data_IF_721355803156
#
_entry.id   IF_721355803156
#
_cell.length_a   1.000
_cell.length_b   1.000
_cell.length_c   1.000
_cell.angle_alpha   90.00
_cell.angle_beta   90.00
_cell.angle_gamma   90.00
#
_symmetry.space_group_name_H-M   'P 1'
#
loop_
_entity.id
_entity.type
_entity.pdbx_description
1 polymer ?
#
# COMPACT_ATOMS: atom_id res chain seq x y z
N UNK A 1 -10.18 -5.06 36.68
CA UNK A 1 -10.95 -4.07 35.50
C UNK A 1 -10.32 -2.55 35.42
N UNK A 2 -9.08 -2.97 34.63
CA UNK A 2 -8.73 -0.95 34.57
C UNK A 2 -7.76 -0.75 33.24
N UNK A 3 -8.16 -2.05 32.53
CA UNK A 3 -7.07 -1.77 30.86
C UNK A 3 -8.51 -1.39 29.94
N UNK A 4 -9.50 -0.81 30.29
CA UNK A 4 -10.31 -0.22 29.28
C UNK A 4 -10.42 1.34 28.83
N UNK A 5 -9.47 1.86 28.98
CA UNK A 5 -9.03 3.29 27.68
C UNK A 5 -8.08 3.34 27.28
N UNK A 6 -7.69 2.11 26.56
CA UNK A 6 -6.74 2.22 25.48
C UNK A 6 -7.45 1.93 24.25
N UNK A 7 -8.47 1.49 24.16
CA UNK A 7 -9.00 0.92 23.18
C UNK A 7 -9.39 2.32 22.21
N UNK A 8 -10.03 3.27 22.68
CA UNK A 8 -10.66 4.53 22.39
C UNK A 8 -9.88 5.77 21.71
N UNK A 9 -8.70 5.73 21.81
CA UNK A 9 -7.86 6.92 21.28
C UNK A 9 -6.95 6.88 19.40
N UNK A 10 -7.35 5.76 18.45
CA UNK A 10 -6.86 5.50 17.59
C UNK A 10 -8.24 5.85 16.33
N UNK A 11 -9.55 6.10 16.66
CA UNK A 11 -10.17 6.32 15.82
C UNK A 11 -10.47 8.07 15.16
N UNK A 12 -9.69 9.07 15.26
CA UNK A 12 -9.72 10.23 15.32
C UNK A 12 -7.79 10.92 14.59
N UNK A 13 -7.58 10.38 13.65
CA UNK A 13 -5.92 11.00 13.74
C UNK A 13 -5.66 10.30 12.21
N UNK A 14 -6.31 9.99 10.81
CA UNK A 14 -5.71 9.69 9.63
C UNK A 14 -6.11 10.65 8.75
N UNK A 15 -6.39 11.59 8.74
CA UNK A 15 -6.59 12.63 8.17
C UNK A 15 -6.55 12.33 6.43
N UNK A 16 -7.29 12.38 5.61
CA UNK A 16 -7.48 12.50 3.65
C UNK A 16 -6.34 12.33 3.36
N UNK A 17 -6.12 11.26 2.35
CA UNK A 17 -5.33 11.33 1.27
C UNK A 17 -6.11 11.25 -0.25
N UNK A 18 -6.93 12.38 -0.22
CA UNK A 18 -7.53 12.62 -1.56
C UNK A 18 -6.23 12.53 -2.67
N UNK A 19 -6.05 11.34 -3.38
CA UNK A 19 -4.82 11.87 -4.38
C UNK A 19 -5.85 11.65 -5.69
N UNK A 20 -5.57 12.60 -6.24
CA UNK A 20 -6.27 12.94 -7.69
C UNK A 20 -5.36 11.89 -8.84
N UNK A 21 -6.62 11.14 -9.56
CA UNK A 21 -6.57 10.32 -10.65
C UNK A 21 -5.06 12.04 -11.52
N UNK A 22 -3.89 11.21 -12.09
CA UNK A 22 -3.32 12.24 -13.26
C UNK A 22 -4.15 11.57 -14.33
N UNK A 23 -5.41 12.80 -14.90
CA UNK A 23 -5.28 12.46 -16.48
C UNK A 23 -4.41 12.80 -16.82
N UNK A 24 -3.40 11.36 -17.68
CA UNK A 24 -2.39 11.51 -18.68
C UNK A 24 -2.99 11.79 -19.94
N UNK A 25 -3.67 12.68 -20.20
CA UNK A 25 -4.09 12.81 -21.76
C UNK A 25 -2.55 12.97 -22.58
N UNK A 26 -1.98 12.09 -22.61
CA UNK A 26 -0.74 11.58 -23.59
C UNK A 26 -0.54 12.24 -25.27
N UNK A 27 -0.26 13.31 -25.39
CA UNK A 27 0.29 13.95 -26.81
C UNK A 27 1.20 13.49 -27.13
N UNK A 28 1.62 12.07 -27.92
CA UNK A 28 2.47 11.51 -28.73
C UNK A 28 3.76 12.48 -29.40
N UNK A 29 5.10 12.12 -29.00
CA UNK A 29 6.41 11.93 -30.12
C UNK A 29 7.32 12.77 -29.25
N UNK A 30 8.44 12.69 -29.38
CA UNK A 30 9.14 11.93 -30.28
C UNK A 30 10.06 10.50 -29.25
N UNK A 31 10.31 9.74 -29.82
CA UNK A 31 11.52 8.36 -29.52
C UNK A 31 12.02 8.52 -28.14
N UNK A 32 11.64 8.61 -27.01
CA UNK A 32 12.37 8.07 -25.87
C UNK A 32 11.22 7.38 -25.00
N UNK A 33 11.96 5.78 -25.02
CA UNK A 33 10.97 4.43 -24.56
C UNK A 33 10.96 4.61 -23.19
N UNK A 34 9.98 4.83 -22.06
CA UNK A 34 10.37 4.97 -20.60
C UNK A 34 10.65 3.38 -20.61
N UNK A 35 11.70 2.88 -20.10
CA UNK A 35 11.91 1.41 -19.98
C UNK A 35 11.73 1.55 -18.28
N UNK A 36 10.79 0.73 -17.33
CA UNK A 36 10.56 0.58 -16.19
C UNK A 36 10.79 -0.93 -16.06
N UNK A 37 11.98 -1.03 -14.90
CA UNK A 37 12.67 -2.43 -14.53
C UNK A 37 11.96 -2.47 -13.31
N UNK A 38 11.80 -3.50 -13.10
CA UNK A 38 11.09 -4.96 -12.03
C UNK A 38 9.60 -3.68 -11.42
N UNK A 39 9.49 -2.94 -11.69
CA UNK A 39 7.90 -3.02 -11.90
C UNK A 39 7.02 -3.76 -10.58
N UNK A 40 6.62 -4.70 -11.89
CA UNK A 40 5.67 -5.81 -10.81
C UNK A 40 6.33 -6.68 -9.86
N UNK A 41 7.95 -6.78 -9.53
CA UNK A 41 8.43 -7.29 -8.73
C UNK A 41 7.90 -6.73 -7.40
N UNK A 42 8.65 -5.63 -7.41
CA UNK A 42 8.43 -4.45 -6.54
C UNK A 42 7.36 -3.97 -6.14
N UNK A 43 6.25 -3.60 -6.75
CA UNK A 43 4.48 -4.26 -6.28
C UNK A 43 3.94 -5.39 -5.45
N UNK A 44 4.69 -6.51 -5.78
CA UNK A 44 4.74 -7.88 -5.21
C UNK A 44 5.01 -7.80 -4.40
N UNK A 45 6.45 -7.50 -3.80
CA UNK A 45 7.38 -7.35 -2.66
C UNK A 45 6.21 -6.04 -1.56
N UNK A 46 5.79 -5.40 -2.17
CA UNK A 46 5.54 -4.69 -1.24
C UNK A 46 3.98 -5.06 -0.83
N UNK A 47 3.31 -6.00 -1.80
CA UNK A 47 1.62 -6.70 -1.55
C UNK A 47 2.11 -7.54 -0.23
N UNK A 48 2.91 -8.39 -0.87
CA UNK A 48 3.10 -9.46 0.52
C UNK A 48 3.61 -9.11 1.63
N UNK A 49 5.04 -7.97 2.01
CA UNK A 49 5.46 -7.26 3.08
C UNK A 49 3.98 -6.80 3.87
N UNK A 50 3.27 -5.74 2.71
CA UNK A 50 2.09 -5.12 3.09
C UNK A 50 0.42 -6.39 3.78
N UNK A 51 0.43 -7.45 2.92
CA UNK A 51 -0.21 -8.42 3.53
C UNK A 51 0.12 -8.98 4.99
N UNK A 52 1.54 -9.19 5.04
CA UNK A 52 2.06 -10.10 6.35
C UNK A 52 1.90 -9.12 7.50
N UNK A 53 2.76 -8.10 7.68
CA UNK A 53 2.83 -6.92 8.46
C UNK A 53 1.29 -6.29 8.88
N UNK A 54 0.10 -5.96 7.64
CA UNK A 54 -1.27 -6.01 8.22
C UNK A 54 -1.64 -6.95 8.71
N UNK A 55 -1.45 -8.12 8.24
CA UNK A 55 -2.42 -9.72 8.94
C UNK A 55 -1.62 -9.56 10.59
N UNK A 56 -0.71 -9.47 10.28
CA UNK A 56 0.17 -9.64 12.28
C UNK A 56 -0.28 -8.68 12.82
N UNK A 57 -0.59 -7.20 12.13
CA UNK A 57 -0.69 -6.26 13.27
C UNK A 57 -2.55 -5.87 13.43
N UNK A 58 -3.16 -6.36 12.41
CA UNK A 58 -4.45 -6.68 12.42
C UNK A 58 -5.00 -7.96 13.37
N UNK A 59 -4.11 -8.94 13.78
CA UNK A 59 -4.27 -10.18 14.69
C UNK A 59 -3.98 -9.43 15.99
N UNK A 60 -2.47 -9.05 16.21
CA UNK A 60 -2.11 -8.74 17.43
C UNK A 60 -3.24 -7.33 18.13
N UNK A 61 -3.83 -6.82 17.12
CA UNK A 61 -4.76 -5.53 17.71
C UNK A 61 -6.28 -6.28 18.43
N UNK A 62 -6.66 -7.18 17.22
CA UNK A 62 -8.19 -8.12 17.44
C UNK A 62 -8.11 -9.08 18.73
N UNK A 63 -7.14 -8.91 19.13
CA UNK A 63 -6.81 -10.13 20.61
C UNK A 63 -7.61 -10.72 21.00
N UNK A 64 -8.53 -10.82 22.11
CA UNK A 64 -9.20 -12.02 22.18
C UNK A 64 -10.50 -11.83 21.62
N UNK A 65 -11.03 -10.67 20.76
CA UNK A 65 -11.85 -10.68 19.56
C UNK A 65 -11.90 -11.89 18.40
N UNK A 66 -12.16 -11.62 17.44
CA UNK A 66 -12.45 -12.39 15.96
C UNK A 66 -11.06 -11.64 15.46
N UNK A 67 -9.85 -12.51 16.09
CA UNK A 67 -9.01 -12.81 15.25
C UNK A 67 -8.54 -12.41 13.99
N UNK A 68 -9.55 -13.59 13.20
CA UNK A 68 -9.76 -14.15 11.80
C UNK A 68 -10.10 -12.58 11.02
N UNK A 69 -11.05 -12.01 11.26
CA UNK A 69 -11.84 -10.81 11.02
C UNK A 69 -10.53 -9.91 10.38
N UNK A 70 -9.63 -9.47 11.95
CA UNK A 70 -8.92 -8.40 12.24
C UNK A 70 -7.46 -9.27 11.19
N UNK A 71 -7.05 -10.27 11.37
CA UNK A 71 -6.19 -10.31 10.29
C UNK A 71 -6.03 -10.26 8.87
N UNK A 72 -7.65 -10.73 8.42
CA UNK A 72 -8.20 -10.62 6.97
C UNK A 72 -8.33 -9.20 6.56
N UNK A 73 -8.97 -8.30 7.49
CA UNK A 73 -8.80 -7.07 7.01
C UNK A 73 -7.79 -6.30 6.87
N UNK A 74 -6.85 -6.71 8.11
CA UNK A 74 -5.47 -5.95 7.91
C UNK A 74 -4.59 -6.69 6.74
N UNK A 75 -4.93 -7.62 6.27
CA UNK A 75 -4.11 -8.23 5.36
C UNK A 75 -4.68 -7.81 4.47
N UNK A 76 -5.49 -7.78 3.69
CA UNK A 76 -6.36 -7.28 2.34
C UNK A 76 -5.81 -5.98 2.60
N UNK A 77 -5.98 -4.78 3.32
CA UNK A 77 -5.64 -3.55 3.30
C UNK A 77 -3.94 -3.28 3.29
N UNK A 78 -3.57 -4.03 3.88
CA UNK A 78 -1.92 -4.42 4.04
C UNK A 78 -1.48 -4.35 2.30
N UNK A 79 -2.18 -5.46 1.84
CA UNK A 79 -2.04 -5.61 0.75
C UNK A 79 -1.99 -5.12 -0.47
N UNK A 80 -3.28 -4.44 -0.61
CA UNK A 80 -3.42 -3.25 -1.33
C UNK A 80 -2.70 -1.91 -0.97
N UNK A 81 -2.33 -1.20 0.06
CA UNK A 81 -1.70 -0.07 0.17
C UNK A 81 -0.42 -0.39 -0.13
N UNK A 82 0.35 -1.87 0.28
CA UNK A 82 1.85 -1.38 0.37
C UNK A 82 1.91 -2.16 -1.48
N UNK A 83 1.24 -2.64 -2.03
CA UNK A 83 1.00 -2.68 -3.89
C UNK A 83 0.96 -1.77 -4.47
N UNK A 84 0.10 -0.61 -4.28
CA UNK A 84 0.39 0.73 -4.59
C UNK A 84 1.43 1.44 -4.21
N UNK A 85 2.20 1.87 -3.32
CA UNK A 85 3.48 2.56 -2.28
C UNK A 85 4.37 1.98 -3.29
N UNK A 86 4.95 0.44 -3.52
CA UNK A 86 6.06 -0.26 -3.84
C UNK A 86 6.01 -0.05 -5.39
N UNK A 87 4.53 0.09 -5.77
CA UNK A 87 4.50 0.28 -8.01
C UNK A 87 4.43 1.74 -7.30
N UNK A 88 4.43 2.68 -6.98
CA UNK A 88 4.45 4.06 -7.70
C UNK A 88 6.03 4.32 -6.78
N UNK A 89 6.90 3.78 -6.35
CA UNK A 89 8.14 4.02 -5.91
C UNK A 89 8.97 3.08 -7.17
N UNK A 90 9.09 2.41 -7.72
CA UNK A 90 9.33 1.65 -8.44
C UNK A 90 9.17 2.23 -10.02
N UNK A 91 8.11 2.96 -10.08
CA UNK A 91 7.63 3.30 -11.10
C UNK A 91 9.07 5.38 -11.52
N UNK A 92 9.27 6.10 -10.39
CA UNK A 92 10.19 6.64 -9.91
C UNK A 92 11.58 6.09 -10.53
N UNK A 93 11.73 4.93 -10.59
CA UNK A 93 12.81 4.51 -10.78
C UNK A 93 13.08 3.78 -12.99
N UNK A 94 11.96 4.28 -13.15
CA UNK A 94 11.77 4.30 -14.59
C UNK A 94 13.11 5.15 -15.56
N UNK A 95 13.76 4.64 -16.28
CA UNK A 95 14.54 5.60 -16.59
C UNK A 95 14.53 5.82 -18.39
N UNK A 96 14.56 7.29 -19.25
CA UNK A 96 14.47 7.05 -20.08
C UNK A 96 16.01 6.87 -21.17
N UNK A 97 15.03 5.33 -22.10
CA UNK A 97 16.62 5.36 -22.80
C UNK A 97 16.11 5.33 -24.33
N UNK A 98 17.85 6.13 -24.93
CA UNK A 98 17.36 6.38 -25.92
C UNK A 98 17.93 5.17 -26.61
N UNK A 99 17.19 4.74 -27.79
CA UNK A 99 17.40 3.62 -28.37
C UNK A 99 17.41 4.01 -29.94
#
# INVERSE_FOLDING_TARGET
>A
MRNRLIATAMLAASSLAMVAAPVAAETRHPHRVLVCKDVRRAANTGTVIGAVGGGLLGNAIAGHGNKTGGTIIGAGVGAVAGHQIAKKNAKKSCHYEYR
#
